data_IF_781196566307
#
_entry.id   IF_781196566307
#
_cell.length_a   1.000
_cell.length_b   1.000
_cell.length_c   1.000
_cell.angle_alpha   90.00
_cell.angle_beta   90.00
_cell.angle_gamma   90.00
#
_symmetry.space_group_name_H-M   'P 1'
#
loop_
_entity.id
_entity.type
_entity.pdbx_description
1 polymer ?
#
# COMPACT_ATOMS: atom_id res chain seq x y z
N UNK A 1 -13.49 6.86 14.24
CA UNK A 1 -12.52 8.20 14.10
C UNK A 1 -11.22 7.28 13.32
N UNK A 2 -10.81 6.17 13.93
CA UNK A 2 -9.68 5.25 12.95
C UNK A 2 -9.97 5.28 11.72
N UNK A 3 -11.71 4.43 11.37
CA UNK A 3 -12.12 4.06 10.38
C UNK A 3 -11.62 5.49 9.20
N UNK A 4 -12.26 7.00 9.73
CA UNK A 4 -12.13 7.88 8.98
C UNK A 4 -10.38 8.10 8.43
N UNK A 5 -9.86 7.81 9.38
CA UNK A 5 -8.44 8.00 8.46
C UNK A 5 -7.75 7.60 8.04
N UNK A 6 -8.57 5.62 7.97
CA UNK A 6 -8.25 4.81 6.83
C UNK A 6 -8.82 5.08 5.47
N UNK A 7 -9.85 5.96 5.60
CA UNK A 7 -9.86 6.58 3.99
C UNK A 7 -9.34 8.04 3.74
N UNK A 8 -9.10 8.41 4.54
CA UNK A 8 -8.47 9.83 4.51
C UNK A 8 -6.74 9.19 3.65
N UNK A 9 -6.27 8.56 4.36
CA UNK A 9 -4.91 7.80 3.73
C UNK A 9 -4.76 7.19 2.65
N UNK A 10 -5.98 6.45 1.87
CA UNK A 10 -6.32 5.70 0.81
C UNK A 10 -6.46 7.22 -0.29
N UNK A 11 -7.35 7.88 0.22
CA UNK A 11 -8.02 9.17 -0.63
C UNK A 11 -6.30 10.30 -0.89
N UNK A 12 -5.48 9.97 -0.29
CA UNK A 12 -4.35 10.89 -0.16
C UNK A 12 -3.11 9.90 -0.88
N UNK A 13 -3.14 8.92 -1.04
CA UNK A 13 -2.51 7.52 -1.87
C UNK A 13 -3.00 8.11 -3.50
N UNK A 14 -4.41 8.34 -3.70
CA UNK A 14 -5.13 8.33 -4.65
C UNK A 14 -4.74 9.11 -5.48
N UNK A 15 -3.99 10.56 -4.48
CA UNK A 15 -3.92 11.48 -5.03
C UNK A 15 -2.09 11.74 -4.92
N UNK A 16 -1.22 10.66 -5.20
CA UNK A 16 0.01 10.94 -4.46
C UNK A 16 0.69 12.08 -3.64
N UNK A 17 -0.54 12.31 -2.61
CA UNK A 17 0.20 13.23 -1.82
C UNK A 17 1.08 12.56 -0.50
N UNK A 18 2.35 12.13 -0.85
CA UNK A 18 3.17 11.63 -0.49
C UNK A 18 3.27 12.01 1.19
N UNK A 19 3.75 13.59 1.34
CA UNK A 19 3.21 14.11 2.74
C UNK A 19 2.20 14.05 3.86
N UNK A 20 1.09 14.02 2.54
CA UNK A 20 -0.75 14.00 3.69
C UNK A 20 -0.34 12.48 3.89
N UNK A 21 -0.15 11.51 3.32
CA UNK A 21 0.04 9.97 3.69
C UNK A 21 0.85 10.01 4.85
N UNK A 22 1.87 10.37 4.33
CA UNK A 22 3.07 10.06 6.05
C UNK A 22 2.53 10.72 7.07
N UNK A 23 2.06 12.07 7.38
CA UNK A 23 1.42 12.75 8.49
C UNK A 23 -0.15 11.97 8.52
N UNK A 24 -1.00 11.84 7.98
CA UNK A 24 -2.38 10.78 8.63
C UNK A 24 -1.69 9.18 8.83
N UNK A 25 -0.57 8.93 8.29
CA UNK A 25 0.05 7.27 9.29
C UNK A 25 0.93 7.86 10.46
N UNK A 26 0.96 8.75 10.69
CA UNK A 26 1.80 9.33 11.94
C UNK A 26 0.43 9.24 13.05
N UNK A 27 -0.42 10.19 12.69
CA UNK A 27 -2.00 9.97 13.46
C UNK A 27 -2.43 8.92 13.72
N UNK A 28 -2.27 8.03 12.91
CA UNK A 28 -2.99 6.50 13.23
C UNK A 28 -2.05 5.72 14.05
N UNK A 29 -0.78 5.77 13.80
CA UNK A 29 0.11 5.58 14.91
C UNK A 29 -0.08 6.11 16.08
N UNK A 30 -0.56 7.40 16.78
CA UNK A 30 -1.12 7.77 17.60
C UNK A 30 -2.16 7.50 18.69
N UNK A 31 -3.03 6.95 18.00
CA UNK A 31 -4.45 6.66 18.46
C UNK A 31 -4.67 5.28 17.89
N UNK A 32 -4.60 4.31 17.48
CA UNK A 32 -4.30 3.11 16.72
C UNK A 32 -3.92 2.11 17.52
N UNK A 33 -3.45 2.29 18.89
CA UNK A 33 -2.28 1.81 19.55
C UNK A 33 -2.63 -0.11 19.92
N UNK A 34 -4.27 0.38 20.23
CA UNK A 34 -5.05 -0.94 20.52
C UNK A 34 -6.05 -2.11 19.33
N UNK A 35 -5.43 -1.73 18.31
CA UNK A 35 -5.81 -2.10 16.84
C UNK A 35 -4.50 -2.34 15.61
N UNK A 36 -3.48 -3.42 16.05
CA UNK A 36 -2.76 -4.30 15.17
C UNK A 36 -2.77 -4.04 13.71
N UNK A 37 -3.97 -4.39 13.19
CA UNK A 37 -4.68 -4.44 11.92
C UNK A 37 -4.46 -2.87 11.47
N UNK A 38 -4.88 -1.77 11.72
CA UNK A 38 -5.30 -0.57 11.67
C UNK A 38 -3.21 -0.02 11.53
N UNK A 39 -2.64 -0.59 12.68
CA UNK A 39 -1.11 0.03 12.32
C UNK A 39 -0.12 -0.51 11.37
N UNK A 40 -0.85 -1.83 10.89
CA UNK A 40 0.05 -2.47 10.01
C UNK A 40 -0.34 -1.63 8.24
N UNK A 41 -1.92 -1.09 8.04
CA UNK A 41 -2.02 -0.90 6.75
C UNK A 41 -1.30 0.76 6.82
N UNK A 42 -1.62 1.00 8.26
CA UNK A 42 -0.69 2.54 8.15
C UNK A 42 1.05 2.60 7.83
N UNK A 43 1.16 1.82 8.23
CA UNK A 43 3.10 1.16 7.67
C UNK A 43 2.97 1.01 6.80
N UNK A 44 2.17 0.45 6.12
CA UNK A 44 2.64 -0.07 4.78
C UNK A 44 2.42 1.32 3.44
N UNK A 45 1.22 2.36 3.93
CA UNK A 45 0.73 3.65 3.48
C UNK A 45 2.13 4.28 3.27
N UNK A 46 2.84 4.42 5.00
CA UNK A 46 4.00 5.32 5.04
C UNK A 46 4.93 5.01 4.44
N UNK A 47 5.17 3.33 4.22
CA UNK A 47 6.54 3.36 3.80
C UNK A 47 6.60 3.30 2.03
N UNK A 48 5.36 3.21 1.29
CA UNK A 48 5.44 3.51 0.44
C UNK A 48 5.61 5.06 0.15
N UNK A 49 4.89 5.81 0.97
CA UNK A 49 4.94 7.35 0.56
C UNK A 49 6.47 7.61 0.53
N UNK A 50 7.13 7.43 1.57
CA UNK A 50 8.65 7.51 1.58
C UNK A 50 9.42 6.75 1.04
N UNK A 51 9.52 5.81 0.08
CA UNK A 51 10.05 4.97 -1.16
C UNK A 51 9.50 6.04 -2.28
N UNK A 52 8.22 6.29 -2.32
CA UNK A 52 8.30 7.39 -3.98
C UNK A 52 8.92 8.71 -3.64
N UNK A 53 8.91 9.31 -2.04
CA UNK A 53 9.04 10.55 -2.30
C UNK A 53 10.92 10.66 -1.87
N UNK A 54 11.97 9.50 -1.46
CA UNK A 54 12.55 9.28 -0.69
C UNK A 54 13.77 8.17 -1.70
N UNK A 55 14.35 7.51 -0.71
CA UNK A 55 15.16 6.56 -1.12
C UNK A 55 14.25 4.93 -1.57
N UNK A 56 13.82 5.25 -2.53
CA UNK A 56 13.16 3.63 -2.96
C UNK A 56 13.37 2.09 -2.38
N UNK A 57 15.21 1.91 -2.68
CA UNK A 57 15.49 0.56 -1.96
C UNK A 57 15.00 0.64 -0.59
N UNK A 58 15.09 1.61 -0.05
CA UNK A 58 14.56 1.61 1.61
C UNK A 58 13.02 1.23 1.53
N UNK A 59 12.27 1.90 0.69
CA UNK A 59 10.91 2.22 0.94
C UNK A 59 10.49 0.57 0.66
N UNK A 60 10.78 -0.08 -0.34
CA UNK A 60 10.90 -1.21 -0.58
C UNK A 60 11.08 -2.41 -0.01
N UNK A 61 11.95 -2.16 0.96
CA UNK A 61 12.00 -3.12 2.33
C UNK A 61 11.60 -2.80 3.54
N UNK A 62 10.73 -1.75 3.44
CA UNK A 62 10.11 -1.49 4.46
C UNK A 62 9.10 -2.25 4.74
N UNK A 63 8.58 -1.79 3.00
CA UNK A 63 7.11 -2.23 2.62
C UNK A 63 6.98 -3.24 2.79
N UNK A 64 7.90 -4.33 1.90
CA UNK A 64 7.70 -5.82 2.63
C UNK A 64 7.84 -6.66 3.90
N UNK A 65 8.30 -6.05 4.50
CA UNK A 65 7.98 -6.22 6.03
C UNK A 65 7.21 -6.38 6.48
N UNK A 66 6.43 -5.01 6.08
CA UNK A 66 5.06 -4.39 6.58
C UNK A 66 4.01 -5.59 5.96
N UNK A 67 3.87 -5.62 4.43
CA UNK A 67 3.36 -6.76 3.96
C UNK A 67 2.99 -7.88 4.45
N UNK A 68 4.26 -8.56 4.60
CA UNK A 68 4.47 -10.04 5.71
C UNK A 68 3.45 -9.94 6.67
N UNK A 69 3.99 -8.56 7.89
CA UNK A 69 3.16 -8.35 8.96
C UNK A 69 1.86 -8.66 8.78
N UNK A 70 1.47 -7.57 7.65
CA UNK A 70 0.06 -7.33 7.50
C UNK A 70 -0.85 -8.77 6.93
N UNK A 71 0.13 -9.51 6.29
CA UNK A 71 -0.72 -10.62 5.95
C UNK A 71 -1.16 -11.82 6.66
N UNK A 72 -0.09 -11.82 8.21
CA UNK A 72 -0.46 -12.61 9.33
C UNK A 72 -1.36 -11.87 10.04
N UNK A 73 -1.68 -10.31 10.16
CA UNK A 73 -2.59 -9.90 11.14
C UNK A 73 -3.87 -10.03 10.55
N UNK A 74 -4.47 -9.40 9.56
CA UNK A 74 -5.57 -8.93 8.36
C UNK A 74 -5.93 -9.74 8.02
N UNK A 75 -7.53 -10.09 7.62
CA UNK A 75 -8.26 -10.94 7.01
C UNK A 75 -7.80 -10.10 5.36
N UNK A 76 -7.39 -11.00 4.16
CA UNK A 76 -7.34 -10.85 3.32
C UNK A 76 -8.37 -9.72 2.27
N UNK A 77 -8.53 -8.69 2.67
CA UNK A 77 -9.44 -7.54 2.33
C UNK A 77 -8.20 -6.36 2.00
N UNK A 78 -8.33 -5.56 0.60
CA UNK A 78 -7.84 -5.36 0.52
C UNK A 78 -6.31 -5.28 -0.06
N UNK A 79 -6.49 -6.55 -0.89
CA UNK A 79 -5.07 -7.05 -0.87
C UNK A 79 -4.69 -6.73 -2.77
N UNK A 80 -5.57 -6.08 -3.35
CA UNK A 80 -5.15 -5.91 -5.09
C UNK A 80 -4.72 -4.15 -5.06
N UNK A 81 -4.54 -3.06 -3.42
CA UNK A 81 -4.11 -1.90 -3.59
C UNK A 81 -2.46 -1.87 -2.92
N UNK A 82 -2.17 -2.98 -2.05
CA UNK A 82 -1.21 -3.03 -1.44
C UNK A 82 0.01 -3.73 -2.97
N UNK A 83 -0.49 -4.55 -3.09
CA UNK A 83 0.12 -5.22 -4.61
C UNK A 83 0.46 -3.97 -5.75
N UNK A 84 -0.86 -2.84 -5.76
CA UNK A 84 0.14 -1.81 -7.07
C UNK A 84 0.57 -1.16 -6.02
N UNK A 85 0.51 -0.72 -5.10
CA UNK A 85 1.90 0.00 -4.05
C UNK A 85 3.33 -0.41 -3.96
N UNK A 86 3.09 -1.70 -4.26
CA UNK A 86 4.51 -2.60 -4.35
C UNK A 86 5.06 -2.52 -5.59
N UNK A 87 4.03 -2.62 -6.77
CA UNK A 87 4.74 -2.22 -8.01
C UNK A 87 5.67 -0.82 -8.25
N UNK A 88 4.72 -0.16 -8.03
CA UNK A 88 4.98 1.31 -8.44
C UNK A 88 6.13 1.46 -7.76
N UNK A 89 6.40 1.18 -6.05
CA UNK A 89 7.70 0.86 -5.41
C UNK A 89 9.31 0.81 -6.19
N UNK A 90 8.50 -1.06 -6.76
CA UNK A 90 9.93 -1.81 -7.60
C UNK A 90 10.12 -1.05 -8.69
N UNK A 91 8.99 -0.41 -9.31
CA UNK A 91 9.80 0.40 -10.68
C UNK A 91 10.28 1.72 -9.97
N UNK A 92 10.05 2.20 -8.95
CA UNK A 92 10.80 3.60 -8.50
C UNK A 92 12.17 2.90 -8.19
N UNK A 93 12.33 1.69 -7.77
CA UNK A 93 13.78 1.52 -7.45
C UNK A 93 14.44 0.73 -8.53
N UNK A 94 13.99 0.58 -9.82
CA UNK A 94 14.60 0.25 -10.80
C UNK A 94 14.23 -1.18 -11.34
N UNK A 95 13.95 -1.47 -10.80
CA UNK A 95 13.04 -3.13 -11.06
C UNK A 95 11.61 -3.89 -11.61
N UNK A 96 12.02 -2.80 -12.83
CA UNK A 96 10.87 -3.29 -13.68
C UNK A 96 10.36 -4.45 -13.94
N UNK A 97 11.32 -5.36 -14.30
CA UNK A 97 10.81 -6.83 -14.41
C UNK A 97 9.77 -6.82 -13.83
N UNK A 98 9.83 -7.01 -12.30
CA UNK A 98 9.23 -7.83 -11.15
C UNK A 98 8.44 -6.66 -10.98
N UNK A 99 8.29 -5.31 -11.26
CA UNK A 99 7.11 -4.72 -10.99
C UNK A 99 5.57 -5.01 -12.14
N UNK A 100 6.14 -5.17 -13.25
CA UNK A 100 5.55 -5.63 -14.41
C UNK A 100 4.70 -7.26 -14.01
N UNK A 101 5.64 -8.02 -13.21
CA UNK A 101 5.25 -9.21 -13.28
C UNK A 101 4.32 -8.84 -11.64
N UNK A 102 4.41 -8.33 -10.49
CA UNK A 102 3.59 -7.89 -10.10
C UNK A 102 1.85 -7.66 -10.50
N UNK A 103 2.05 -6.95 -11.65
CA UNK A 103 0.68 -6.17 -12.29
C UNK A 103 0.27 -7.18 -12.90
N UNK A 104 1.10 -7.76 -13.39
CA UNK A 104 0.31 -9.27 -14.41
C UNK A 104 -0.51 -10.05 -13.06
N UNK A 105 0.03 -10.58 -12.18
CA UNK A 105 -0.50 -11.11 -11.08
C UNK A 105 -1.92 -10.70 -10.79
N UNK A 106 -1.37 -9.26 -10.44
CA UNK A 106 -2.89 -9.01 -9.84
C UNK A 106 -4.14 -8.65 -10.84
N UNK A 107 -3.83 -8.39 -11.75
CA UNK A 107 -4.98 -8.11 -12.82
C UNK A 107 -5.20 -9.83 -13.24
N UNK A 108 -4.29 -10.68 -13.56
CA UNK A 108 -4.98 -12.43 -13.55
C UNK A 108 -5.75 -12.63 -12.46
N UNK A 109 -5.39 -12.66 -10.94
CA UNK A 109 -6.22 -13.04 -9.96
C UNK A 109 -7.51 -11.61 -10.11
N UNK A 110 -7.75 -10.20 -10.29
CA UNK A 110 -8.75 -9.84 -10.26
C UNK A 110 -9.60 -9.88 -11.15
N UNK A 111 -9.19 -10.57 -12.50
CA UNK A 111 -9.95 -10.69 -13.79
C UNK A 111 -11.17 -12.42 -13.23
N UNK A 112 -10.10 -13.32 -12.75
CA UNK A 112 -10.58 -14.56 -12.36
C UNK A 112 -11.16 -14.51 -11.37
N UNK A 113 -11.43 -13.85 -10.01
CA UNK A 113 -12.61 -13.91 -9.10
C UNK A 113 -13.47 -12.59 -9.03
N UNK A 114 -13.47 -11.87 -10.62
CA UNK A 114 -14.74 -11.08 -10.43
C UNK A 114 -14.56 -9.76 -9.67
N UNK A 115 -13.53 -9.64 -8.87
CA UNK A 115 -13.06 -8.49 -8.26
C UNK A 115 -12.55 -7.29 -9.27
N UNK A 116 -13.28 -6.65 -10.30
CA UNK A 116 -12.69 -6.28 -11.55
C UNK A 116 -12.55 -4.75 -11.35
N UNK A 117 -13.45 -3.72 -9.96
CA UNK A 117 -13.54 -2.71 -9.73
C UNK A 117 -12.13 -1.86 -9.36
N UNK A 118 -10.78 -2.83 -9.03
CA UNK A 118 -9.46 -2.40 -8.57
C UNK A 118 -8.99 -2.18 -10.23
N UNK A 119 -9.33 -2.82 -10.90
CA UNK A 119 -8.09 -2.47 -12.47
C UNK A 119 -8.22 -1.08 -12.77
N UNK A 120 -8.65 -0.59 -12.46
CA UNK A 120 -9.00 1.30 -13.10
C UNK A 120 -7.86 1.92 -12.69
N UNK A 121 -7.74 1.31 -10.94
CA UNK A 121 -7.01 1.85 -10.60
C UNK A 121 -5.60 1.13 -10.57
N UNK A 122 -5.08 -0.04 -10.93
CA UNK A 122 -3.96 -0.87 -11.17
C UNK A 122 -3.44 -0.29 -12.54
N UNK A 123 -4.41 0.10 -13.88
CA UNK A 123 -3.81 0.54 -15.20
C UNK A 123 -3.63 2.41 -14.74
N UNK A 124 -3.72 2.98 -14.06
CA UNK A 124 -3.43 4.48 -14.08
C UNK A 124 -2.00 4.76 -14.53
#
# INVERSE_FOLDING_TARGET
MLHALEFEIELKRYRNDHPGVIAVSERIGDLGRATPGVLAKAALFRAWAQGMSGDAAAGVMAFETGLTRWREIATYEGAPVFEGMRSELFERAGRNDEALSILDSIIAASTSSGQVFWLAELLR
#
